data_IF_948589036191
#
_entry.id   IF_948589036191
#
_cell.length_a   1.000
_cell.length_b   1.000
_cell.length_c   1.000
_cell.angle_alpha   90.00
_cell.angle_beta   90.00
_cell.angle_gamma   90.00
#
_symmetry.space_group_name_H-M   'P 1'
#
loop_
_entity.id
_entity.type
_entity.pdbx_description
1 polymer ?
#
# COMPACT_ATOMS: atom_id res chain seq x y z
N UNK A 1 -0.99 13.54 0.00
CA UNK A 1 -0.75 14.56 1.05
C UNK A 1 -0.04 15.20 1.60
N UNK A 2 -0.25 16.18 2.20
CA UNK A 2 1.14 17.04 3.10
C UNK A 2 0.58 16.78 4.60
N UNK A 3 1.14 15.77 5.61
CA UNK A 3 0.40 15.89 6.62
C UNK A 3 2.14 15.44 7.98
N UNK A 4 1.84 16.05 8.92
CA UNK A 4 2.88 15.49 10.00
C UNK A 4 3.05 13.75 10.06
N UNK A 5 3.97 13.21 9.80
CA UNK A 5 4.02 11.76 9.62
C UNK A 5 4.49 11.24 11.32
N UNK A 6 5.01 11.89 11.83
CA UNK A 6 5.14 12.11 13.47
C UNK A 6 4.30 12.26 14.16
N UNK A 7 3.51 12.84 14.14
CA UNK A 7 2.41 13.16 14.87
C UNK A 7 1.56 12.13 15.19
N UNK A 8 1.00 12.32 16.76
CA UNK A 8 0.59 10.69 17.38
C UNK A 8 -1.23 11.27 17.65
N UNK A 9 -2.09 10.25 17.76
CA UNK A 9 -2.92 10.36 18.99
C UNK A 9 -2.48 9.24 19.73
N UNK A 10 -2.71 9.99 21.10
CA UNK A 10 -2.40 9.15 22.08
C UNK A 10 -2.91 7.90 22.50
N UNK A 11 -2.08 7.05 22.80
CA UNK A 11 -2.19 5.64 22.65
C UNK A 11 -1.91 4.48 21.37
N UNK A 12 -1.90 5.64 20.57
CA UNK A 12 -1.76 4.73 18.97
C UNK A 12 -0.22 5.10 18.38
N UNK A 13 0.05 4.48 16.89
CA UNK A 13 1.10 4.70 16.57
C UNK A 13 1.53 5.90 15.43
N UNK A 14 2.62 6.17 15.28
CA UNK A 14 2.80 7.36 14.34
C UNK A 14 2.49 6.57 12.73
N UNK A 15 2.45 7.86 12.02
CA UNK A 15 2.62 7.44 10.35
C UNK A 15 3.50 6.62 9.61
N UNK A 16 4.69 6.96 10.71
CA UNK A 16 5.93 6.27 10.33
C UNK A 16 6.16 4.98 10.95
N UNK A 17 5.36 4.76 11.88
CA UNK A 17 5.69 3.35 12.53
C UNK A 17 4.93 2.36 11.64
N UNK A 18 4.18 3.29 11.34
CA UNK A 18 2.35 2.44 10.84
C UNK A 18 2.93 1.92 9.33
N UNK A 19 4.44 2.86 8.57
CA UNK A 19 5.25 2.81 7.42
C UNK A 19 6.06 1.82 7.45
N UNK A 20 6.91 1.70 8.28
CA UNK A 20 7.34 0.94 8.92
C UNK A 20 7.11 -0.04 9.16
N UNK A 21 6.15 -1.05 10.05
CA UNK A 21 5.77 -2.13 9.98
C UNK A 21 5.07 -3.24 8.96
N UNK A 22 4.33 -1.99 8.31
CA UNK A 22 4.00 -2.73 7.26
C UNK A 22 4.79 -2.95 6.15
N UNK A 23 5.82 -2.37 5.47
CA UNK A 23 7.49 -2.91 4.77
C UNK A 23 7.75 -3.71 5.88
N UNK A 24 8.01 -3.92 6.53
CA UNK A 24 8.87 -4.97 7.18
C UNK A 24 7.94 -6.78 7.17
N UNK A 25 6.80 -6.18 6.88
CA UNK A 25 5.89 -7.54 7.04
C UNK A 25 5.65 -7.53 5.36
N UNK A 26 6.04 -6.75 4.72
CA UNK A 26 5.54 -7.34 2.99
C UNK A 26 7.62 -7.64 2.53
N UNK A 27 8.41 -7.38 3.24
CA UNK A 27 9.52 -7.58 3.06
C UNK A 27 10.04 -9.17 3.97
N UNK A 28 9.61 -9.53 5.02
CA UNK A 28 9.45 -10.97 5.50
C UNK A 28 8.26 -12.20 4.22
N UNK A 29 7.52 -11.55 3.34
CA UNK A 29 6.83 -12.27 2.20
C UNK A 29 8.00 -12.17 1.31
N UNK A 30 8.69 -10.96 0.72
CA UNK A 30 9.35 -11.17 -0.07
C UNK A 30 10.48 -12.22 0.07
N UNK A 31 10.90 -12.03 1.31
CA UNK A 31 12.12 -13.00 1.85
C UNK A 31 11.71 -14.68 1.48
N UNK A 32 10.50 -14.63 1.86
CA UNK A 32 10.06 -16.14 1.72
C UNK A 32 10.49 -16.55 0.32
N UNK A 33 10.53 -15.95 -0.88
CA UNK A 33 10.77 -16.47 -2.38
C UNK A 33 9.60 -16.75 -2.76
N UNK A 34 8.31 -16.65 -2.36
CA UNK A 34 6.90 -17.06 -2.87
C UNK A 34 6.73 -16.00 -4.03
N UNK A 35 6.53 -16.55 -5.23
CA UNK A 35 6.04 -15.53 -6.32
C UNK A 35 4.59 -15.80 -6.17
N UNK A 36 4.31 -14.22 -6.83
CA UNK A 36 3.06 -13.59 -6.46
C UNK A 36 1.97 -13.91 -5.42
N UNK A 37 2.41 -14.26 -3.75
CA UNK A 37 1.81 -13.97 -2.75
C UNK A 37 0.78 -13.18 -2.41
N UNK A 38 -0.62 -13.84 -2.09
CA UNK A 38 -1.85 -12.96 -1.92
C UNK A 38 -1.75 -12.59 0.09
N UNK A 39 -2.04 -11.73 0.43
CA UNK A 39 -2.30 -11.37 1.73
C UNK A 39 -3.50 -10.49 2.17
N UNK A 40 -3.85 -10.47 3.02
CA UNK A 40 -4.93 -9.92 3.78
C UNK A 40 -4.80 -8.76 4.99
N UNK A 41 -5.51 -7.52 5.13
CA UNK A 41 -4.94 -6.42 5.68
C UNK A 41 -6.34 -5.80 5.69
N UNK A 42 -6.44 -4.61 6.46
CA UNK A 42 -7.41 -4.06 6.57
C UNK A 42 -7.63 -2.65 5.40
N UNK A 43 -8.59 -2.08 4.85
CA UNK A 43 -9.19 -1.54 3.33
C UNK A 43 -7.83 -0.16 3.96
N UNK A 44 -8.17 0.86 4.81
CA UNK A 44 -7.67 2.19 4.90
C UNK A 44 -5.45 1.46 5.37
N UNK A 45 -5.38 0.55 5.79
CA UNK A 45 -3.77 0.21 5.47
C UNK A 45 -3.51 0.30 4.39
N UNK A 46 -4.00 -0.82 3.46
CA UNK A 46 -3.77 -0.87 2.23
C UNK A 46 -3.90 0.67 1.41
N UNK A 47 -4.98 1.18 1.71
CA UNK A 47 -5.07 2.65 0.72
C UNK A 47 -4.02 3.44 1.38
N UNK A 48 -3.28 3.73 2.27
CA UNK A 48 -1.97 4.19 2.93
C UNK A 48 -1.17 3.89 2.67
N UNK A 49 -0.93 2.49 2.58
CA UNK A 49 0.51 1.79 1.95
C UNK A 49 0.48 1.71 0.77
N UNK A 50 -0.76 1.97 -0.01
CA UNK A 50 -0.25 1.63 -1.90
C UNK A 50 0.18 3.63 -1.95
N UNK A 51 -0.41 4.67 -1.56
CA UNK A 51 -0.72 6.16 -1.85
C UNK A 51 0.70 6.61 -2.22
N UNK A 52 1.88 6.23 -1.86
CA UNK A 52 3.28 6.22 -2.37
C UNK A 52 3.69 5.63 -3.06
N UNK A 53 2.96 4.53 -3.63
CA UNK A 53 3.43 3.50 -4.98
C UNK A 53 3.17 4.55 -6.07
N UNK A 54 4.69 3.73 -7.17
CA UNK A 54 3.94 4.72 -8.66
C UNK A 54 2.66 4.03 -9.37
N UNK A 55 2.48 4.80 -10.25
CA UNK A 55 1.15 5.33 -10.74
C UNK A 55 -0.65 5.60 -9.79
N UNK A 56 -0.32 5.28 -8.58
CA UNK A 56 -1.10 5.55 -7.38
C UNK A 56 -1.14 7.60 -7.27
N UNK A 57 -2.62 7.43 -7.27
CA UNK A 57 -2.72 9.29 -7.37
C UNK A 57 -4.03 8.97 -6.29
N UNK A 58 -4.29 10.83 -5.82
CA UNK A 58 -5.16 11.55 -4.84
C UNK A 58 -6.86 10.63 -5.01
N UNK A 59 -6.95 10.10 -6.21
CA UNK A 59 -8.51 9.85 -6.43
C UNK A 59 -8.86 8.27 -5.99
N UNK A 60 -7.90 7.96 -5.48
CA UNK A 60 -7.79 6.69 -4.66
C UNK A 60 -8.51 6.66 -3.54
N UNK A 61 -8.35 7.69 -2.61
CA UNK A 61 -9.17 8.14 -1.22
C UNK A 61 -10.83 8.53 -1.61
N UNK A 62 -10.97 8.77 -3.22
CA UNK A 62 -12.49 8.87 -3.41
C UNK A 62 -13.05 7.83 -3.86
N UNK A 63 -11.82 6.73 -4.21
CA UNK A 63 -12.69 5.04 -4.41
C UNK A 63 -12.61 3.93 -3.06
N UNK A 64 -12.73 4.33 -1.91
CA UNK A 64 -12.27 3.21 -0.93
C UNK A 64 -12.77 1.85 -1.46
N UNK A 65 -11.49 0.92 -0.95
CA UNK A 65 -11.88 -0.51 -0.94
C UNK A 65 -13.19 -1.32 -0.28
N UNK A 66 -14.32 -2.19 -1.21
CA UNK A 66 -15.02 -2.37 -0.37
C UNK A 66 -14.86 -3.96 0.65
N UNK A 67 -15.81 -4.59 1.23
CA UNK A 67 -15.18 -6.01 1.44
C UNK A 67 -14.82 -7.04 0.47
N UNK A 68 -13.75 -7.50 0.93
CA UNK A 68 -13.37 -8.08 -0.16
C UNK A 68 -12.19 -7.69 -1.37
N UNK A 69 -12.43 -6.30 -1.91
CA UNK A 69 -11.25 -5.93 -3.04
C UNK A 69 -10.14 -5.94 -2.65
N UNK A 70 -9.37 -5.82 -3.81
CA UNK A 70 -8.38 -6.25 -3.70
C UNK A 70 -7.22 -5.19 -4.61
N UNK A 71 -6.11 -5.34 -4.38
CA UNK A 71 -5.44 -4.31 -5.13
C UNK A 71 -3.91 -5.45 -5.38
N UNK A 72 -3.36 -4.93 -7.17
CA UNK A 72 -2.14 -5.85 -7.37
C UNK A 72 -1.21 -4.68 -7.40
N UNK A 73 -0.21 -5.20 -7.38
CA UNK A 73 1.25 -4.36 -7.06
C UNK A 73 2.27 -5.10 -7.51
N UNK A 74 2.94 -4.62 -8.65
CA UNK A 74 4.20 -5.34 -9.13
C UNK A 74 5.79 -4.23 -8.48
N UNK A 75 6.69 -5.06 -8.01
CA UNK A 75 7.66 -4.39 -7.57
C UNK A 75 8.21 -5.53 -6.69
N UNK A 76 9.06 -4.57 -5.69
CA UNK A 76 9.80 -5.09 -4.78
C UNK A 76 10.40 -4.19 -3.50
N UNK A 77 10.77 -4.23 -2.42
CA UNK A 77 11.94 -3.79 -1.76
C UNK A 77 12.42 -2.43 -1.89
N UNK A 78 13.04 -2.82 -3.22
CA UNK A 78 15.18 -1.86 -3.30
C UNK A 78 14.10 -0.99 -4.37
N UNK A 79 13.08 -2.05 -5.45
CA UNK A 79 13.12 -0.61 -6.89
C UNK A 79 11.43 0.09 -6.41
N UNK A 80 11.26 -0.25 -5.62
CA UNK A 80 9.83 0.32 -4.93
C UNK A 80 8.43 -0.79 -5.67
N UNK A 81 7.25 -0.08 -5.66
CA UNK A 81 6.11 -0.66 -5.90
C UNK A 81 5.47 0.00 -7.04
N UNK A 82 4.65 -0.32 -7.77
CA UNK A 82 4.04 0.05 -8.48
C UNK A 82 2.60 -0.50 -8.73
N UNK A 83 1.26 0.18 -8.78
CA UNK A 83 0.22 -0.30 -9.18
C UNK A 83 -0.17 -0.40 -9.94
N UNK A 84 -0.84 -1.65 -10.17
CA UNK A 84 -1.25 -2.46 -11.52
C UNK A 84 -2.84 -2.34 -11.56
N UNK A 85 -3.16 -2.88 -10.40
CA UNK A 85 -4.70 -2.73 -10.53
C UNK A 85 -5.66 -2.83 -8.96
N UNK A 86 -6.67 -1.24 -9.32
CA UNK A 86 -7.28 -1.28 -8.08
C UNK A 86 -8.63 -2.08 -8.12
N UNK A 87 -9.06 -2.65 -7.49
CA UNK A 87 -10.14 -3.60 -7.47
C UNK A 87 -10.52 -3.66 -9.15
N UNK A 88 -10.19 -4.20 -9.95
CA UNK A 88 -10.80 -4.90 -11.47
C UNK A 88 -10.29 -3.28 -12.20
N UNK A 89 -10.04 -1.90 -11.85
CA UNK A 89 -9.84 -1.03 -12.52
C UNK A 89 -8.28 -0.88 -12.67
N UNK A 90 -7.67 -1.71 -14.22
CA UNK A 90 -5.89 -0.66 -14.30
C UNK A 90 -5.79 0.38 -13.93
N UNK A 91 -4.70 0.44 -13.24
CA UNK A 91 -3.83 1.55 -13.11
C UNK A 91 -3.32 2.42 -14.55
N UNK A 92 -3.28 3.73 -14.30
CA UNK A 92 -2.68 4.50 -15.51
C UNK A 92 -1.01 3.82 -15.85
N UNK A 93 -1.16 3.79 -17.16
CA UNK A 93 0.11 3.33 -17.65
C UNK A 93 0.49 4.54 -17.61
N UNK A 94 2.11 5.19 -17.18
CA UNK A 94 2.71 6.00 -17.38
C UNK A 94 3.52 5.54 -18.44
N UNK A 95 3.29 6.73 -19.70
CA UNK A 95 4.44 6.97 -20.98
C UNK A 95 5.64 7.22 -20.23
#
# INVERSE_FOLDING_TARGET
MHGDRAARISGSISGDEFEARFNAAVETIYDSGQTNPVVFSHGEAIMFWVHPTKNADLSLANNPLPYTAHVVLAGNPTDGWTLVDWNGTPAPSRR
#
